data_IF_105421404019
#
_entry.id   IF_105421404019
#
_cell.length_a   1.000
_cell.length_b   1.000
_cell.length_c   1.000
_cell.angle_alpha   90.00
_cell.angle_beta   90.00
_cell.angle_gamma   90.00
#
_symmetry.space_group_name_H-M   'P 1'
#
loop_
_entity.id
_entity.type
_entity.pdbx_description
1 polymer ?
#
# COMPACT_ATOMS: atom_id res chain seq x y z
N UNK A 1 1.32 14.12 13.99
CA UNK A 1 1.24 13.21 14.60
C UNK A 1 -0.35 11.82 14.86
N UNK A 2 -0.34 10.68 14.47
CA UNK A 2 -1.69 10.04 14.23
C UNK A 2 -2.37 9.66 15.17
N UNK A 3 -4.00 9.43 14.91
CA UNK A 3 -4.75 9.54 15.72
C UNK A 3 -5.57 8.08 14.98
N UNK A 4 -5.85 7.52 15.85
CA UNK A 4 -7.30 6.41 15.90
C UNK A 4 -8.41 7.21 15.79
N UNK A 5 -9.29 6.60 14.81
CA UNK A 5 -10.79 7.37 15.13
C UNK A 5 -11.68 6.09 14.13
N UNK A 6 -13.12 6.34 14.59
CA UNK A 6 -13.95 5.56 13.62
C UNK A 6 -14.21 6.00 12.50
N UNK A 7 -14.22 5.47 11.29
CA UNK A 7 -14.88 6.18 9.74
C UNK A 7 -15.94 5.52 9.10
N UNK A 8 -16.81 6.16 8.72
CA UNK A 8 -17.99 5.23 7.91
C UNK A 8 -17.39 4.58 6.85
N UNK A 9 -17.47 3.15 6.24
CA UNK A 9 -16.90 2.54 5.53
C UNK A 9 -17.00 3.12 4.31
N UNK A 10 -18.20 3.47 4.05
CA UNK A 10 -18.90 4.33 2.37
C UNK A 10 -17.70 5.67 2.26
N UNK A 11 -17.48 5.88 3.36
CA UNK A 11 -16.40 7.11 2.94
C UNK A 11 -15.12 7.01 2.64
N UNK A 12 -14.97 5.63 2.94
CA UNK A 12 -13.02 5.34 2.80
C UNK A 12 -13.34 5.02 1.13
N UNK A 13 -12.05 5.73 0.28
CA UNK A 13 -11.89 5.40 -0.82
C UNK A 13 -10.35 4.80 -1.29
N UNK A 14 -10.37 3.85 -1.99
CA UNK A 14 -9.00 2.96 -2.02
C UNK A 14 -8.21 4.38 -2.93
N UNK A 15 -7.16 4.15 -2.74
CA UNK A 15 -5.98 4.89 -3.43
C UNK A 15 -5.18 4.20 -4.90
N UNK A 16 -6.01 4.77 -6.04
CA UNK A 16 -5.72 4.37 -7.16
C UNK A 16 -4.10 4.02 -7.61
N UNK A 17 -3.46 3.84 -7.01
CA UNK A 17 -2.06 3.30 -7.11
C UNK A 17 -1.92 1.92 -6.86
N UNK A 18 -2.76 1.51 -5.67
CA UNK A 18 -2.96 0.23 -5.09
C UNK A 18 -3.82 -1.22 -5.84
N UNK A 19 -4.86 -0.02 -6.93
CA UNK A 19 -5.01 -1.36 -7.60
C UNK A 19 -4.57 -1.61 -9.11
N UNK A 20 -3.49 -0.73 -9.28
CA UNK A 20 -2.41 -0.15 -10.51
C UNK A 20 -1.43 -1.53 -10.37
N UNK A 21 -0.84 -1.73 -8.91
CA UNK A 21 0.17 -2.07 -8.70
C UNK A 21 -0.31 -4.01 -8.08
N UNK A 22 -1.06 -4.22 -7.37
CA UNK A 22 -1.54 -5.32 -6.88
C UNK A 22 -3.10 -6.17 -7.38
N UNK A 23 -2.73 -6.80 -7.52
CA UNK A 23 -4.16 -8.44 -7.74
C UNK A 23 -4.82 -8.43 -6.81
N UNK A 24 -6.04 -8.71 -6.78
CA UNK A 24 -6.68 -9.31 -5.72
C UNK A 24 -6.77 -10.76 -5.93
N UNK A 25 -6.56 -11.68 -4.88
CA UNK A 25 -6.47 -12.97 -4.80
C UNK A 25 -8.01 -13.16 -3.60
N UNK A 26 -8.80 -13.53 -4.49
CA UNK A 26 -10.25 -14.63 -3.56
C UNK A 26 -9.86 -15.50 -2.18
N UNK A 27 -9.16 -16.15 -2.40
CA UNK A 27 -8.59 -16.62 -1.44
C UNK A 27 -7.55 -16.44 -0.53
N UNK A 28 -6.95 -15.47 -0.13
CA UNK A 28 -6.59 -14.80 0.75
C UNK A 28 -7.12 -13.58 1.33
N UNK A 29 -8.35 -13.21 0.55
CA UNK A 29 -9.24 -12.42 1.20
C UNK A 29 -10.32 -13.06 1.91
N UNK A 30 -10.77 -14.29 1.37
CA UNK A 30 -11.60 -15.03 2.30
C UNK A 30 -10.85 -15.46 3.48
N UNK A 31 -9.65 -15.98 3.55
CA UNK A 31 -8.80 -16.24 5.00
C UNK A 31 -9.10 -14.77 5.42
N UNK A 32 -8.42 -13.87 5.20
CA UNK A 32 -8.63 -12.50 5.98
C UNK A 32 -10.03 -12.07 6.42
N UNK A 33 -11.07 -12.42 5.69
CA UNK A 33 -12.13 -12.43 6.20
C UNK A 33 -12.81 -13.26 7.07
N UNK A 34 -12.50 -14.37 7.63
CA UNK A 34 -12.25 -15.32 8.77
C UNK A 34 -11.78 -14.90 9.66
N UNK A 35 -10.27 -14.67 9.22
CA UNK A 35 -9.80 -14.18 10.89
C UNK A 35 -10.51 -13.15 11.61
N UNK A 36 -10.70 -11.38 10.25
CA UNK A 36 -11.52 -10.70 10.96
C UNK A 36 -12.49 -11.02 11.71
N UNK A 37 -13.27 -11.96 11.38
CA UNK A 37 -14.78 -12.27 11.83
C UNK A 37 -14.49 -12.84 13.30
N UNK A 38 -13.34 -13.79 13.23
CA UNK A 38 -12.84 -14.49 14.49
C UNK A 38 -12.56 -13.29 15.78
N UNK A 39 -11.35 -12.65 14.96
CA UNK A 39 -10.21 -11.56 15.83
C UNK A 39 -10.85 -10.68 15.91
N UNK A 40 -12.05 -9.61 15.12
CA UNK A 40 -11.93 -8.21 14.71
C UNK A 40 -10.73 -7.84 13.75
N UNK A 41 -10.71 -6.30 13.91
CA UNK A 41 -9.59 -5.82 13.04
C UNK A 41 -8.13 -5.58 14.00
N UNK A 42 -6.94 -6.69 13.98
CA UNK A 42 -6.26 -6.27 14.92
C UNK A 42 -5.48 -5.22 14.33
N UNK A 43 -5.50 -4.49 13.26
CA UNK A 43 -4.53 -3.14 13.03
C UNK A 43 -5.31 -2.57 11.81
N UNK A 44 -5.40 -1.06 12.55
CA UNK A 44 -6.47 0.03 12.02
C UNK A 44 -5.88 -0.12 10.47
N UNK A 45 -7.03 0.89 9.55
CA UNK A 45 -7.00 1.15 8.16
C UNK A 45 -6.12 2.50 8.31
N UNK A 46 -5.25 2.79 7.28
CA UNK A 46 -3.95 4.15 6.92
C UNK A 46 -4.63 4.96 6.57
N UNK A 47 -5.35 6.29 6.56
CA UNK A 47 -5.86 7.03 5.90
C UNK A 47 -5.50 8.68 6.01
N UNK A 48 -5.57 9.60 4.89
CA UNK A 48 -5.20 10.60 4.91
C UNK A 48 -6.48 11.17 5.56
N UNK A 49 -6.18 12.80 5.56
CA UNK A 49 -7.50 13.90 5.79
C UNK A 49 -8.85 13.69 4.77
N UNK A 50 -8.30 13.16 3.61
CA UNK A 50 -9.67 13.24 2.71
C UNK A 50 -10.36 11.87 2.45
N UNK A 51 -9.79 10.75 3.31
CA UNK A 51 -10.51 9.59 3.65
C UNK A 51 -10.21 8.62 2.61
N UNK A 52 -8.77 9.25 1.64
CA UNK A 52 -8.18 8.15 0.58
C UNK A 52 -7.36 7.30 1.88
N UNK A 53 -7.70 5.91 1.35
CA UNK A 53 -6.79 4.56 2.19
C UNK A 53 -5.44 4.43 1.38
N UNK A 54 -4.42 4.36 2.39
CA UNK A 54 -3.17 4.03 1.81
C UNK A 54 -2.28 2.39 2.51
N UNK A 55 -3.32 1.90 3.26
CA UNK A 55 -2.93 1.14 3.95
C UNK A 55 -3.96 -0.21 4.70
N UNK A 56 -4.14 -1.17 4.16
CA UNK A 56 -5.18 -2.14 4.40
C UNK A 56 -6.18 -2.33 3.52
N UNK A 57 -6.27 -1.80 1.98
CA UNK A 57 -7.11 -2.03 1.06
C UNK A 57 -8.00 -3.60 1.47
N UNK A 58 -7.03 -4.22 1.16
CA UNK A 58 -8.13 -5.84 1.86
C UNK A 58 -8.61 -5.77 2.45
N UNK A 59 -8.31 -5.52 3.97
CA UNK A 59 -8.83 -4.88 4.96
C UNK A 59 -9.96 -4.31 5.00
N UNK A 60 -9.99 -3.00 4.43
CA UNK A 60 -11.56 -2.77 3.69
C UNK A 60 -12.19 -3.55 3.36
N UNK A 61 -11.58 -3.97 1.96
CA UNK A 61 -12.80 -5.16 1.20
C UNK A 61 -13.20 -6.25 2.14
N UNK A 62 -12.81 -6.89 3.02
CA UNK A 62 -12.81 -7.36 3.88
C UNK A 62 -14.19 -7.47 4.56
N UNK A 63 -13.94 -6.00 5.56
CA UNK A 63 -14.96 -5.87 6.56
C UNK A 63 -16.03 -5.22 5.20
N UNK A 64 -16.04 -4.41 4.26
CA UNK A 64 -17.15 -4.60 3.51
C UNK A 64 -18.73 -5.86 3.63
N UNK A 65 -17.30 -6.87 3.23
CA UNK A 65 -17.84 -8.07 2.64
C UNK A 65 -18.72 -8.75 3.96
N UNK A 66 -17.90 -8.23 5.13
CA UNK A 66 -18.74 -8.64 6.73
C UNK A 66 -19.97 -7.31 6.64
N UNK A 67 -20.09 -7.00 6.26
CA UNK A 67 -21.25 -5.74 6.24
C UNK A 67 -21.41 -4.59 7.30
N UNK A 68 -19.92 -4.54 7.77
CA UNK A 68 -19.59 -3.77 8.51
C UNK A 68 -19.81 -1.71 8.60
N UNK A 69 -20.46 -1.78 9.04
CA UNK A 69 -21.04 -0.01 8.95
C UNK A 69 -19.84 1.21 9.25
N UNK A 70 -18.94 0.97 10.00
CA UNK A 70 -17.22 2.01 10.34
C UNK A 70 -16.37 0.67 10.69
N UNK A 71 -15.26 1.35 10.68
CA UNK A 71 -14.24 0.65 10.89
C UNK A 71 -13.16 1.73 11.65
N UNK A 72 -11.94 1.19 12.23
CA UNK A 72 -11.13 1.68 12.91
C UNK A 72 -10.06 2.51 11.88
N UNK A 73 -9.25 3.63 11.88
CA UNK A 73 -8.36 3.95 10.57
C UNK A 73 -7.72 4.85 11.92
N UNK A 74 -6.44 4.74 11.18
CA UNK A 74 -5.40 5.88 11.60
C UNK A 74 -5.60 6.46 10.37
N UNK A 75 -5.15 8.07 11.21
CA UNK A 75 -5.14 9.19 10.55
C UNK A 75 -3.15 9.74 10.02
N UNK A 76 -2.67 9.87 9.27
CA UNK A 76 -1.62 10.10 9.38
C UNK A 76 -1.83 11.13 8.02
N UNK A 77 -0.66 11.88 7.68
CA UNK A 77 0.41 12.48 7.12
C UNK A 77 0.92 11.83 6.65
N UNK A 78 0.26 11.87 4.54
CA UNK A 78 1.73 11.06 3.86
C UNK A 78 1.92 12.35 3.44
N UNK A 79 3.40 11.97 2.66
CA UNK A 79 4.44 12.80 1.78
C UNK A 79 4.34 12.36 0.53
N UNK A 80 4.72 11.27 0.48
CA UNK A 80 4.22 10.33 -0.90
C UNK A 80 3.36 8.85 -0.90
N UNK A 81 2.84 9.45 -1.40
CA UNK A 81 1.64 8.51 -1.31
C UNK A 81 2.08 6.89 -2.49
N UNK A 82 3.00 6.97 -3.29
CA UNK A 82 3.44 5.80 -3.82
C UNK A 82 4.21 5.23 -3.10
N UNK A 83 5.21 5.70 -2.39
CA UNK A 83 6.51 4.93 -1.54
C UNK A 83 5.88 4.50 -0.36
N UNK A 84 4.64 5.51 0.27
CA UNK A 84 3.83 4.74 1.55
C UNK A 84 2.80 3.88 0.91
N UNK A 85 2.33 3.50 -0.38
CA UNK A 85 1.49 2.35 -0.78
C UNK A 85 2.25 0.92 -0.64
N UNK A 86 3.63 1.17 -1.32
CA UNK A 86 4.33 -0.01 -1.68
C UNK A 86 5.26 -0.20 -0.26
N UNK A 87 5.52 0.51 0.45
CA UNK A 87 5.85 0.49 1.61
C UNK A 87 4.83 -0.48 2.96
N UNK A 88 4.09 -0.34 2.53
CA UNK A 88 2.58 -0.87 3.46
C UNK A 88 2.50 -2.36 2.97
N UNK A 89 2.97 -2.38 1.59
CA UNK A 89 2.91 -3.88 1.22
C UNK A 89 4.07 -4.53 1.07
N UNK A 90 4.92 -4.25 1.71
CA UNK A 90 6.66 -4.99 2.26
C UNK A 90 6.48 -6.37 2.60
N UNK A 91 5.64 -6.54 3.54
CA UNK A 91 5.68 -8.08 3.95
C UNK A 91 4.74 -9.10 2.81
N UNK A 92 4.08 -8.20 1.60
CA UNK A 92 3.23 -9.18 1.28
C UNK A 92 3.60 -9.69 0.00
N UNK A 93 3.38 -11.52 -0.40
CA UNK A 93 3.76 -12.10 -0.59
C UNK A 93 3.02 -11.60 -2.22
N UNK A 94 3.97 -11.25 -3.47
CA UNK A 94 3.86 -10.67 -5.18
C UNK A 94 4.14 -11.39 -5.95
N UNK A 95 2.90 -11.34 -6.78
CA UNK A 95 3.49 -11.79 -7.86
C UNK A 95 4.89 -11.30 -9.03
N UNK A 96 5.22 -12.01 -9.53
CA UNK A 96 6.60 -10.77 -10.51
C UNK A 96 6.02 -9.86 -11.29
N UNK A 97 4.69 -9.80 -11.87
CA UNK A 97 3.87 -8.93 -12.44
C UNK A 97 3.62 -7.63 -11.33
N UNK A 98 3.49 -8.00 -10.50
CA UNK A 98 3.15 -6.73 -9.35
C UNK A 98 4.58 -6.61 -8.76
N UNK A 99 5.88 -6.92 -8.75
CA UNK A 99 7.13 -6.74 -8.24
C UNK A 99 7.23 -5.62 -9.75
N UNK A 100 7.21 -5.93 -10.64
CA UNK A 100 8.00 -5.38 -11.97
C UNK A 100 7.12 -4.40 -11.95
N UNK A 101 5.84 -3.98 -11.18
CA UNK A 101 5.21 -2.14 -11.49
C UNK A 101 5.55 -1.85 -10.46
N UNK A 102 5.93 -2.66 -9.43
CA UNK A 102 6.38 -1.47 -8.00
C UNK A 102 7.68 -0.94 -8.60
N UNK A 103 8.29 -1.62 -9.43
CA UNK A 103 10.28 -1.33 -9.78
C UNK A 103 9.97 -0.47 -10.75
N UNK A 104 8.66 -0.19 -11.49
CA UNK A 104 8.56 0.94 -12.35
C UNK A 104 8.44 2.13 -11.80
N UNK A 105 7.75 2.08 -10.71
CA UNK A 105 6.61 3.06 -10.19
C UNK A 105 8.23 3.83 -8.98
N UNK A 106 8.83 2.75 -8.64
CA UNK A 106 9.64 3.52 -7.63
C UNK A 106 10.63 4.00 -8.37
N UNK A 107 11.25 3.48 -9.78
CA UNK A 107 12.11 4.44 -10.56
C UNK A 107 11.52 5.73 -10.96
N UNK A 108 10.11 5.91 -11.27
CA UNK A 108 10.13 7.34 -11.59
C UNK A 108 10.09 8.00 -10.53
N UNK A 109 9.69 7.71 -8.69
CA UNK A 109 9.55 8.10 -7.13
C UNK A 109 11.52 8.86 -7.04
N UNK A 110 11.96 7.79 -7.32
CA UNK A 110 13.83 8.09 -7.47
C UNK A 110 14.16 9.31 -8.10
N UNK A 111 13.70 8.96 -9.39
CA UNK A 111 13.82 10.08 -10.91
C UNK A 111 13.76 11.25 -10.22
N UNK A 112 12.44 11.33 -9.58
CA UNK A 112 11.85 12.71 -8.79
C UNK A 112 12.93 13.47 -7.91
N UNK A 113 12.74 12.49 -7.30
CA UNK A 113 13.65 12.84 -5.89
C UNK A 113 14.72 13.47 -6.25
N UNK A 114 15.95 12.53 -7.37
CA UNK A 114 16.98 12.79 -7.56
C UNK A 114 17.71 14.27 -8.28
N UNK A 115 16.45 14.26 -8.62
CA UNK A 115 16.53 15.33 -9.65
C UNK A 115 17.82 16.81 -9.53
N UNK A 116 18.20 16.88 -8.38
CA UNK A 116 19.04 17.50 -7.96
C UNK A 116 20.53 17.16 -7.93
N UNK A 117 20.47 16.23 -7.63
CA UNK A 117 21.92 15.53 -7.85
C UNK A 117 22.21 15.11 -9.31
N UNK A 118 23.74 15.19 -9.55
CA UNK A 118 24.52 14.91 -10.72
C UNK A 118 23.95 13.46 -11.51
N UNK A 119 22.98 13.86 -12.53
CA UNK A 119 22.64 13.46 -13.41
C UNK A 119 23.56 11.90 -13.69
N UNK A 120 24.68 11.90 -13.73
CA UNK A 120 25.44 10.31 -14.22
C UNK A 120 25.55 9.99 -12.79
N UNK A 121 25.38 10.22 -11.56
CA UNK A 121 25.19 9.81 -10.39
C UNK A 121 23.66 9.22 -10.32
N UNK A 122 22.96 9.57 -10.50
CA UNK A 122 21.49 9.55 -10.45
C UNK A 122 21.24 8.42 -10.72
N UNK A 123 21.47 8.21 -11.92
CA UNK A 123 21.33 7.08 -12.93
C UNK A 123 22.05 5.93 -12.53
N UNK A 124 22.72 5.75 -12.00
CA UNK A 124 23.50 4.73 -11.14
C UNK A 124 22.75 4.16 -10.58
N UNK A 125 22.69 5.36 -9.21
CA UNK A 125 22.06 4.97 -7.77
C UNK A 125 20.63 4.56 -8.24
N UNK A 126 20.09 4.98 -8.88
CA UNK A 126 18.66 4.67 -9.41
C UNK A 126 18.36 3.82 -9.61
N UNK A 127 19.04 2.94 -10.85
CA UNK A 127 19.23 1.72 -11.10
C UNK A 127 19.93 0.39 -10.22
N UNK A 128 20.91 0.56 -9.25
CA UNK A 128 20.91 -0.59 -8.38
C UNK A 128 19.93 -0.37 -7.35
N UNK A 129 19.09 0.72 -7.01
CA UNK A 129 17.55 0.82 -5.93
C UNK A 129 16.70 -0.13 -6.41
N UNK A 130 16.53 0.17 -7.45
CA UNK A 130 15.85 -0.62 -8.47
C UNK A 130 15.90 -1.62 -8.73
N UNK A 131 16.99 -2.98 -8.73
CA UNK A 131 17.34 -4.11 -9.32
C UNK A 131 17.83 -4.35 -7.71
N UNK A 132 17.96 -3.68 -6.55
CA UNK A 132 18.30 -4.14 -5.52
C UNK A 132 16.87 -4.90 -4.79
N UNK A 133 15.63 -3.62 -4.76
CA UNK A 133 14.34 -4.24 -4.42
C UNK A 133 13.85 -4.97 -5.00
N UNK A 134 14.05 -5.03 -6.50
CA UNK A 134 13.32 -5.86 -7.08
C UNK A 134 13.79 -7.48 -6.58
N UNK A 135 15.47 -7.80 -6.61
CA UNK A 135 16.39 -8.94 -6.23
C UNK A 135 15.57 -9.51 -4.70
N UNK A 136 15.73 -8.77 -3.94
CA UNK A 136 15.24 -8.61 -2.00
C UNK A 136 13.90 -9.32 -2.14
N UNK A 137 12.67 -8.68 -3.11
CA UNK A 137 11.19 -9.35 -3.39
C UNK A 137 10.77 -10.54 -3.96
N UNK A 138 11.88 -11.11 -4.85
CA UNK A 138 11.69 -11.83 -5.47
C UNK A 138 12.13 -13.31 -5.11
N UNK A 139 13.29 -13.47 -3.92
CA UNK A 139 12.76 -14.53 -3.42
C UNK A 139 12.42 -15.37 -1.95
#
# INVERSE_FOLDING_TARGET
MDYIIEVDIEKLKPHPINETIYEDNELQLEDLIKSIEINGLLEPIVIDNKNIVYSGHRRLQAVKKLGWVSVSCRLSSIHNPTLTIIESNRQRKKTSSELLKEAELLNEEYKQIGYKVRKSDEEKQYNRTTIKYVSENIG
#
